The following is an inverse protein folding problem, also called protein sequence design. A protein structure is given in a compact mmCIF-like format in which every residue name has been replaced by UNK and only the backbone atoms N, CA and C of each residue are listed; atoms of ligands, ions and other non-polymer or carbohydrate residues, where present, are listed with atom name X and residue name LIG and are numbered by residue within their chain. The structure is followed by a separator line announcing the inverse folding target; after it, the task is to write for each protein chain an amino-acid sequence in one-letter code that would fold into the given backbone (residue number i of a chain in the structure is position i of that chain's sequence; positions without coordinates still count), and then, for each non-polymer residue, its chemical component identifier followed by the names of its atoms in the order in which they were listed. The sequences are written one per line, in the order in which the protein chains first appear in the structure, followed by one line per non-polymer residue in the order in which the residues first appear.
data_IF_859974636347
#
_entry.id   IF_859974636347
#
_cell.length_a   1.000
_cell.length_b   1.000
_cell.length_c   1.000
_cell.angle_alpha   90.00
_cell.angle_beta   90.00
_cell.angle_gamma   90.00
#
_symmetry.space_group_name_H-M   'P 1'
#
loop_
_entity.id
_entity.type
_entity.pdbx_description
1 polymer ?
#
# COMPACT_ATOMS: atom_id res chain seq x y z
N UNK A 1 -6.92 -9.33 34.43
CA UNK A 1 -6.39 -9.87 33.91
C UNK A 1 -4.97 -8.57 32.93
N UNK A 2 -3.77 -8.94 33.12
CA UNK A 2 -2.54 -7.86 32.47
C UNK A 2 -2.76 -8.12 31.14
N UNK A 3 -2.67 -7.14 30.71
CA UNK A 3 -2.06 -6.89 28.79
C UNK A 3 -0.84 -7.95 28.40
N UNK A 4 0.01 -7.57 29.24
CA UNK A 4 1.54 -8.31 28.96
C UNK A 4 1.25 -9.95 29.26
N UNK A 5 0.43 -10.57 29.88
CA UNK A 5 0.07 -11.78 30.12
C UNK A 5 -1.10 -11.82 29.06
N UNK A 6 -1.69 -11.39 28.17
CA UNK A 6 -2.36 -11.95 27.01
C UNK A 6 -1.90 -11.94 26.33
N UNK A 7 -0.79 -10.90 25.94
CA UNK A 7 0.44 -10.91 24.59
C UNK A 7 1.53 -11.95 24.95
N UNK A 8 1.87 -12.36 26.20
CA UNK A 8 2.65 -13.53 26.09
C UNK A 8 1.66 -15.00 26.42
N UNK A 9 0.41 -14.93 26.48
CA UNK A 9 -0.02 -16.46 26.04
C UNK A 9 -0.72 -16.91 24.78
N UNK A 10 -0.85 -15.63 24.28
CA UNK A 10 -0.41 -15.21 22.30
C UNK A 10 0.64 -15.62 21.94
N UNK A 11 1.63 -15.57 22.35
CA UNK A 11 2.95 -15.65 21.91
C UNK A 11 3.35 -17.25 21.90
N UNK A 12 3.01 -17.61 23.44
CA UNK A 12 3.27 -19.28 23.53
C UNK A 12 2.29 -19.71 23.07
N UNK A 13 1.02 -19.89 22.24
CA UNK A 13 0.46 -21.06 21.62
C UNK A 13 0.57 -21.24 20.15
N UNK A 14 0.77 -20.11 19.30
CA UNK A 14 1.41 -19.95 18.00
C UNK A 14 2.24 -18.91 17.63
N UNK A 15 3.41 -18.82 17.73
CA UNK A 15 3.94 -18.02 17.83
C UNK A 15 4.23 -17.62 16.11
N UNK A 16 4.53 -18.35 15.07
CA UNK A 16 4.08 -18.68 13.43
C UNK A 16 3.26 -17.29 12.68
N UNK A 17 2.12 -18.24 13.19
CA UNK A 17 0.72 -17.43 12.92
C UNK A 17 0.56 -15.83 13.07
N UNK A 18 0.98 -15.46 14.63
CA UNK A 18 1.00 -14.69 14.94
C UNK A 18 1.85 -13.34 14.83
N UNK A 19 3.18 -13.59 13.97
CA UNK A 19 3.98 -12.93 13.26
C UNK A 19 3.33 -12.98 11.87
N UNK A 20 3.26 -13.96 11.39
CA UNK A 20 2.33 -13.35 9.57
C UNK A 20 1.04 -12.72 10.02
N UNK A 21 0.32 -12.77 11.03
CA UNK A 21 -0.98 -11.88 11.15
C UNK A 21 -0.26 -10.65 10.97
N UNK A 22 0.82 -10.36 12.13
CA UNK A 22 1.38 -8.76 12.02
C UNK A 22 1.72 -8.47 10.42
N UNK A 23 2.62 -9.54 9.83
CA UNK A 23 3.52 -9.02 8.66
C UNK A 23 2.17 -8.79 7.45
N UNK A 24 0.74 -9.15 7.55
CA UNK A 24 0.15 -9.43 6.54
C UNK A 24 -0.70 -7.72 7.43
N UNK A 25 -0.70 -7.51 8.53
CA UNK A 25 -1.41 -6.03 9.12
C UNK A 25 -0.76 -4.83 8.36
N UNK A 26 0.85 -5.27 8.85
CA UNK A 26 1.73 -4.06 7.88
C UNK A 26 1.73 -3.85 6.32
N UNK A 27 1.61 -4.99 6.06
CA UNK A 27 1.67 -4.86 4.32
C UNK A 27 0.60 -4.20 4.16
N UNK A 28 -1.14 -4.94 4.73
CA UNK A 28 -2.26 -4.17 4.10
C UNK A 28 -2.41 -3.00 4.75
N UNK A 29 -2.17 -2.19 6.03
CA UNK A 29 -2.06 -1.17 5.67
C UNK A 29 -1.23 0.14 4.85
N UNK A 30 0.11 -0.64 4.50
CA UNK A 30 0.65 0.03 3.44
C UNK A 30 0.37 0.39 2.34
N UNK A 31 -0.51 -0.95 1.82
CA UNK A 31 -0.56 -1.11 0.24
C UNK A 31 -1.93 0.10 0.46
N UNK A 32 -2.88 0.00 1.80
CA UNK A 32 -3.79 1.60 1.69
C UNK A 32 -3.54 2.64 1.30
N UNK A 33 -2.47 2.92 2.24
CA UNK A 33 -1.78 3.96 2.28
C UNK A 33 -1.15 4.20 0.63
N UNK A 34 -0.77 3.37 0.12
CA UNK A 34 -0.56 3.49 -1.63
C UNK A 34 -1.02 3.93 -2.25
N UNK A 35 -2.72 3.06 -1.95
CA UNK A 35 -3.58 3.51 -2.88
C UNK A 35 -4.22 5.06 -2.37
N UNK A 36 -3.90 5.28 -1.42
CA UNK A 36 -4.19 7.00 -1.23
C UNK A 36 -3.05 8.19 -1.85
N UNK A 37 -1.78 7.93 -1.72
CA UNK A 37 -0.68 8.49 -2.46
C UNK A 37 -1.12 8.22 -4.22
N UNK A 38 -1.11 7.27 -4.45
CA UNK A 38 -1.56 7.25 -6.04
C UNK A 38 -2.84 7.58 -6.51
N UNK A 39 -3.84 8.01 -5.72
CA UNK A 39 -4.93 8.86 -6.14
C UNK A 39 -4.67 10.61 -6.79
N UNK A 40 -3.74 10.64 -5.76
CA UNK A 40 -3.49 12.62 -6.24
C UNK A 40 -2.57 12.47 -7.53
N UNK A 41 -1.61 11.54 -8.07
CA UNK A 41 -1.16 11.94 -9.36
C UNK A 41 -2.31 11.46 -10.31
N UNK A 42 -2.67 10.80 -10.39
CA UNK A 42 -4.04 9.93 -10.84
C UNK A 42 -5.10 11.29 -11.10
N UNK A 43 -5.31 11.81 -10.49
CA UNK A 43 -6.00 13.24 -10.40
C UNK A 43 -5.57 14.27 -11.41
N UNK A 44 -4.21 14.57 -10.71
CA UNK A 44 -3.43 15.69 -11.62
C UNK A 44 -3.47 15.29 -12.97
N UNK A 45 -3.13 13.77 -13.56
CA UNK A 45 -2.92 13.13 -15.19
C UNK A 45 -4.65 12.99 -15.66
N UNK A 46 -5.76 12.69 -14.99
CA UNK A 46 -6.82 12.95 -15.82
C UNK A 46 -7.14 14.71 -15.95
N UNK A 47 -6.22 15.72 -15.54
CA UNK A 47 -6.72 16.92 -15.68
C UNK A 47 -7.78 17.27 -14.74
N UNK A 48 -8.21 16.67 -13.54
CA UNK A 48 -9.12 17.37 -12.49
C UNK A 48 -8.05 18.19 -11.63
N UNK A 49 -6.85 18.16 -11.41
CA UNK A 49 -5.83 19.41 -10.35
C UNK A 49 -5.46 19.93 -12.06
N UNK A 50 -6.25 20.91 -12.89
CA UNK A 50 -5.57 21.92 -13.33
C UNK A 50 -5.59 22.86 -12.50
N UNK A 51 -4.24 23.79 -12.47
CA UNK A 51 -3.39 24.68 -12.01
C UNK A 51 -3.29 24.80 -11.01
N UNK A 52 -2.10 25.33 -9.61
CA UNK A 52 -1.80 25.84 -9.00
C UNK A 52 -0.26 25.20 -8.12
N UNK A 53 0.00 23.70 -7.93
CA UNK A 53 0.56 23.31 -7.30
C UNK A 53 1.80 22.01 -8.28
N UNK A 54 2.63 22.48 -8.85
CA UNK A 54 3.15 21.75 -8.63
C UNK A 54 4.23 20.98 -7.38
N UNK A 55 3.15 20.48 -6.73
CA UNK A 55 3.82 20.08 -5.18
C UNK A 55 5.21 18.99 -5.15
N UNK A 56 6.00 19.16 -4.63
CA UNK A 56 6.95 18.42 -4.38
C UNK A 56 6.98 16.63 -4.16
N UNK A 57 5.72 16.11 -3.95
CA UNK A 57 4.81 15.42 -4.24
C UNK A 57 5.29 14.94 -5.61
N UNK A 58 4.74 15.38 -7.02
CA UNK A 58 5.20 15.36 -8.18
C UNK A 58 6.41 14.65 -8.69
N UNK A 59 7.27 15.99 -8.33
CA UNK A 59 8.75 15.53 -8.30
C UNK A 59 8.96 14.35 -7.86
N UNK A 60 8.64 13.77 -6.38
CA UNK A 60 9.42 12.81 -6.07
C UNK A 60 8.30 11.40 -6.44
N UNK A 61 7.61 11.36 -6.83
CA UNK A 61 6.35 10.74 -7.75
C UNK A 61 7.95 10.32 -9.19
N UNK A 62 8.17 11.48 -9.91
CA UNK A 62 8.45 11.23 -10.99
C UNK A 62 10.14 10.60 -11.26
N UNK A 63 11.03 11.13 -9.75
CA UNK A 63 11.55 10.45 -9.52
C UNK A 63 11.84 9.09 -9.24
N UNK A 64 10.61 8.23 -8.71
CA UNK A 64 10.78 7.38 -8.19
C UNK A 64 10.15 6.50 -9.65
N UNK A 65 9.38 6.81 -10.79
CA UNK A 65 9.09 6.50 -11.80
C UNK A 65 10.59 6.24 -12.80
N UNK A 66 11.06 7.23 -12.69
CA UNK A 66 12.39 6.84 -13.41
C UNK A 66 13.08 6.02 -13.37
N UNK A 67 13.57 6.17 -11.78
CA UNK A 67 14.27 5.00 -11.10
C UNK A 67 13.42 3.69 -11.66
N UNK A 68 12.30 3.23 -11.91
CA UNK A 68 11.49 2.41 -12.33
C UNK A 68 11.72 1.67 -13.58
N UNK A 69 12.50 3.23 -14.11
CA UNK A 69 12.40 2.99 -15.66
C UNK A 69 11.03 2.86 -16.57
N UNK A 70 10.22 3.70 -15.91
CA UNK A 70 8.62 3.97 -16.57
C UNK A 70 8.56 5.41 -16.85
N UNK A 71 8.14 5.95 -17.81
CA UNK A 71 7.83 7.32 -18.03
C UNK A 71 6.45 7.45 -17.52
N UNK A 72 6.20 8.69 -16.85
CA UNK A 72 5.05 9.14 -15.91
C UNK A 72 3.79 9.28 -17.05
N UNK A 73 3.60 8.59 -17.94
CA UNK A 73 2.23 8.24 -18.76
C UNK A 73 0.99 7.54 -17.71
N UNK A 74 0.01 8.42 -18.22
CA UNK A 74 -1.47 7.99 -17.64
C UNK A 74 -1.81 6.36 -18.01
N UNK A 75 -1.41 5.47 -18.65
CA UNK A 75 -0.86 4.44 -18.74
C UNK A 75 0.17 3.35 -17.60
N UNK A 76 0.80 4.13 -17.46
CA UNK A 76 1.97 3.49 -16.87
C UNK A 76 1.32 3.29 -15.05
N UNK A 77 0.86 4.66 -14.98
CA UNK A 77 0.11 4.73 -13.41
C UNK A 77 -0.96 4.02 -13.03
N UNK A 78 -1.49 3.60 -14.15
CA UNK A 78 -2.86 3.13 -14.34
C UNK A 78 -2.67 1.49 -14.03
N UNK A 79 -1.29 1.21 -14.49
CA UNK A 79 -1.09 -0.19 -14.98
C UNK A 79 -0.24 -0.32 -13.31
N UNK A 80 0.10 0.24 -12.76
CA UNK A 80 1.37 0.42 -11.33
C UNK A 80 -0.29 0.10 -10.21
N UNK A 81 -1.41 1.22 -10.35
CA UNK A 81 -2.57 1.06 -9.66
C UNK A 81 -3.06 -0.14 -9.60
N UNK A 82 -3.36 -0.80 -10.78
CA UNK A 82 -3.92 -2.13 -10.94
C UNK A 82 -3.02 -3.03 -10.22
N UNK A 83 -2.21 -2.96 -10.51
CA UNK A 83 -1.06 -3.91 -9.98
C UNK A 83 -1.05 -3.92 -8.65
N UNK A 84 -0.95 -3.09 -7.85
CA UNK A 84 -1.20 -2.20 -6.45
C UNK A 84 -2.56 -3.11 -6.54
N UNK A 85 -3.41 -2.70 -6.11
CA UNK A 85 -4.81 -3.12 -6.77
C UNK A 85 -4.90 -4.73 -6.32
N UNK A 86 -4.65 -5.57 -7.27
CA UNK A 86 -4.39 -7.18 -7.20
C UNK A 86 -3.98 -7.39 -5.93
N UNK A 87 -2.69 -6.62 -5.78
CA UNK A 87 -1.52 -7.12 -4.67
C UNK A 87 -2.25 -6.86 -3.58
N UNK A 88 -2.87 -5.97 -3.02
CA UNK A 88 -3.89 -5.54 -2.24
C UNK A 88 -5.12 -6.38 -1.68
N UNK A 89 -5.99 -6.81 -3.15
CA UNK A 89 -6.80 -7.79 -3.02
C UNK A 89 -6.66 -9.04 -2.74
N UNK A 90 -5.53 -9.53 -3.10
CA UNK A 90 -4.56 -10.78 -2.62
C UNK A 90 -3.88 -11.26 -1.27
N UNK A 91 -3.25 -10.09 -0.90
CA UNK A 91 -3.23 -9.72 0.72
C UNK A 91 -4.16 -9.63 1.94
N UNK A 92 -5.23 -9.33 1.19
CA UNK A 92 -6.79 -9.19 1.95
C UNK A 92 -7.26 -10.85 2.05
N UNK A 93 -7.07 -11.15 0.89
CA UNK A 93 -7.79 -12.67 0.74
C UNK A 93 -6.78 -13.79 1.38
N UNK A 94 -5.54 -13.50 1.29
CA UNK A 94 -4.76 -14.15 2.72
C UNK A 94 -5.00 -14.05 4.00
N UNK A 95 -5.50 -12.81 4.38
CA UNK A 95 -5.17 -12.46 6.10
C UNK A 95 -6.89 -12.79 6.05
N UNK A 96 -7.83 -12.74 5.42
CA UNK A 96 -9.27 -13.65 5.40
C UNK A 96 -9.13 -15.09 5.97
N UNK A 97 -8.54 -15.56 4.74
CA UNK A 97 -8.64 -17.03 4.73
C UNK A 97 -7.46 -17.87 6.24
N UNK A 98 -6.45 -17.23 6.57
CA UNK A 98 -5.73 -17.07 7.86
C UNK A 98 -6.34 -16.65 9.27
N UNK A 99 -7.46 -15.60 9.05
CA UNK A 99 -8.43 -15.47 10.49
C UNK A 99 -9.34 -16.68 10.51
#
# INVERSE_FOLDING_TARGET
MSFKSFILSLWAFRPGLLALNIMLLVARTLAEGLGLILLVPLLALVGVASQGETSWFTDLLRTGFDRLGFDLSLRSVLLIFVALMVVRAVIGFAYNIAS
#
